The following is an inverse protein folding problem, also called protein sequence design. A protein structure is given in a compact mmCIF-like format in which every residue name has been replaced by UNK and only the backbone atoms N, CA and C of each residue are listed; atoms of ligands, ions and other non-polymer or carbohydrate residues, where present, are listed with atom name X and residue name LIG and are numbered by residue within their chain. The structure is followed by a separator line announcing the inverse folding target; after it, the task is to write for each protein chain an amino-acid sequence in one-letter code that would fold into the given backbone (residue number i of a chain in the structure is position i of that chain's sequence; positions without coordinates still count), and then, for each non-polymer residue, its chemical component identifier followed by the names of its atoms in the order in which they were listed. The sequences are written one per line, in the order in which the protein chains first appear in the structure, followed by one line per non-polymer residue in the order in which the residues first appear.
data_IF_303725202834
#
_entry.id   IF_303725202834
#
_cell.length_a   1.000
_cell.length_b   1.000
_cell.length_c   1.000
_cell.angle_alpha   90.00
_cell.angle_beta   90.00
_cell.angle_gamma   90.00
#
_symmetry.space_group_name_H-M   'P 1'
#
loop_
_entity.id
_entity.type
_entity.pdbx_description
1 polymer ?
#
# COMPACT_ATOMS: atom_id res chain seq x y z
N UNK A 1 -8.51 -28.75 0.11
CA UNK A 1 -8.56 -27.51 0.84
C UNK A 1 -9.34 -26.57 0.72
N UNK A 2 -10.10 -26.18 1.78
CA UNK A 2 -11.40 -25.61 1.51
C UNK A 2 -11.28 -24.32 1.04
N UNK A 3 -12.87 -24.70 0.20
CA UNK A 3 -12.60 -23.31 -0.90
C UNK A 3 -12.99 -21.97 0.10
N UNK A 4 -12.88 -20.67 -0.75
CA UNK A 4 -13.13 -19.48 -0.02
C UNK A 4 -15.08 -19.05 0.26
N UNK A 5 -15.17 -19.68 1.09
CA UNK A 5 -16.79 -19.35 1.26
C UNK A 5 -17.08 -19.38 2.64
N UNK A 6 -16.92 -18.01 2.59
CA UNK A 6 -17.26 -17.38 3.78
C UNK A 6 -16.72 -15.89 4.28
N UNK A 7 -16.52 -14.97 3.47
CA UNK A 7 -16.86 -13.31 3.35
C UNK A 7 -17.90 -13.58 3.86
N UNK A 8 -19.03 -13.87 4.89
CA UNK A 8 -20.74 -13.87 5.46
C UNK A 8 -21.28 -12.98 4.87
N UNK A 9 -22.43 -12.25 4.79
CA UNK A 9 -22.98 -10.78 4.60
C UNK A 9 -23.04 -10.11 5.49
N UNK A 10 -22.02 -9.80 6.70
CA UNK A 10 -22.22 -9.15 7.86
C UNK A 10 -22.31 -7.23 7.34
N UNK A 11 -22.76 -6.40 8.33
CA UNK A 11 -22.85 -5.28 7.57
C UNK A 11 -21.82 -4.70 7.47
N UNK A 12 -20.86 -3.72 6.83
CA UNK A 12 -19.51 -3.30 6.57
C UNK A 12 -19.24 -2.38 7.81
N UNK A 13 -19.89 -1.86 8.48
CA UNK A 13 -19.94 -1.33 9.82
C UNK A 13 -18.95 -2.18 10.89
N UNK A 14 -19.23 -3.19 11.02
CA UNK A 14 -18.65 -4.04 11.74
C UNK A 14 -17.24 -4.88 11.96
N UNK A 15 -16.91 -4.53 10.78
CA UNK A 15 -16.12 -5.22 10.07
C UNK A 15 -14.31 -4.78 10.38
N UNK A 16 -14.34 -3.45 10.88
CA UNK A 16 -13.48 -2.63 10.57
C UNK A 16 -13.85 -1.81 11.93
N UNK A 17 -12.23 -1.52 12.48
CA UNK A 17 -12.22 -0.22 13.47
C UNK A 17 -11.12 0.37 12.70
N UNK A 18 -11.38 1.67 13.36
CA UNK A 18 -10.79 3.07 13.12
C UNK A 18 -10.17 3.65 13.82
N UNK A 19 -9.02 4.41 13.96
CA UNK A 19 -7.82 4.86 15.12
C UNK A 19 -7.48 5.76 14.38
N UNK A 20 -6.57 6.77 15.30
CA UNK A 20 -5.89 7.80 14.99
C UNK A 20 -5.03 7.73 15.40
N UNK A 21 -3.42 7.57 14.86
CA UNK A 21 -2.10 7.81 15.49
C UNK A 21 -2.23 8.96 16.42
N UNK A 22 -1.72 8.83 17.59
CA UNK A 22 -1.30 10.03 18.69
C UNK A 22 0.12 11.07 17.64
N UNK A 23 0.93 10.09 17.31
CA UNK A 23 2.18 11.27 16.42
C UNK A 23 1.47 12.15 15.26
N UNK A 24 0.49 11.17 14.37
CA UNK A 24 -0.35 11.95 12.67
C UNK A 24 -1.92 11.67 13.46
N UNK A 25 -2.48 12.82 14.01
CA UNK A 25 -3.94 12.66 14.21
C UNK A 25 -4.85 12.86 12.97
N UNK A 26 -4.31 13.65 12.05
CA UNK A 26 -4.84 13.78 10.80
C UNK A 26 -4.71 12.55 10.43
N UNK A 27 -4.35 11.42 10.72
CA UNK A 27 -4.56 10.23 9.75
C UNK A 27 -5.54 9.29 10.92
N UNK A 28 -6.25 8.47 9.63
CA UNK A 28 -7.24 7.44 10.58
C UNK A 28 -6.98 6.84 9.86
N UNK A 29 -6.39 5.49 10.22
CA UNK A 29 -6.18 3.81 10.12
C UNK A 29 -7.57 3.40 10.26
N UNK A 30 -7.98 2.40 9.03
CA UNK A 30 -8.79 1.23 9.03
C UNK A 30 -8.62 -0.12 9.24
N UNK A 31 -8.45 -0.67 10.12
CA UNK A 31 -7.89 -2.06 10.45
C UNK A 31 -8.80 -3.15 10.68
N UNK A 32 -9.35 -4.24 10.07
CA UNK A 32 -9.68 -5.49 10.67
C UNK A 32 -9.75 -5.56 12.00
N UNK A 33 -11.44 -5.88 12.76
CA UNK A 33 -11.56 -6.27 13.92
C UNK A 33 -11.38 -7.55 14.65
N UNK A 34 -10.89 -8.74 13.33
CA UNK A 34 -10.45 -9.64 13.86
C UNK A 34 -9.23 -10.20 13.74
N UNK A 35 -8.46 -10.09 12.66
CA UNK A 35 -6.92 -10.08 12.41
C UNK A 35 -5.90 -9.11 12.34
N UNK A 36 -6.77 -7.62 12.69
CA UNK A 36 -5.86 -6.38 12.87
C UNK A 36 -5.25 -5.99 12.14
N UNK A 37 -4.95 -6.31 10.81
CA UNK A 37 -4.72 -6.03 9.80
C UNK A 37 -5.15 -4.89 8.82
N UNK A 38 -4.10 -3.87 8.78
CA UNK A 38 -4.56 -2.35 8.07
C UNK A 38 -5.09 -2.46 6.94
N UNK A 39 -6.21 -2.06 6.33
CA UNK A 39 -6.64 -2.44 5.07
C UNK A 39 -6.48 -0.92 4.43
N UNK A 40 -7.09 0.10 4.77
CA UNK A 40 -6.80 1.43 4.58
C UNK A 40 -6.46 2.48 5.48
N UNK A 41 -6.10 4.08 5.15
CA UNK A 41 -6.21 5.07 5.79
C UNK A 41 -6.41 6.66 4.70
N UNK A 42 -7.20 7.21 5.93
CA UNK A 42 -7.02 8.43 4.97
C UNK A 42 -6.60 9.59 5.79
N UNK A 43 -6.21 10.53 4.91
CA UNK A 43 -5.21 11.48 5.48
C UNK A 43 -5.90 12.80 5.25
N UNK A 44 -6.73 13.57 6.08
CA UNK A 44 -7.36 15.12 6.28
C UNK A 44 -6.58 15.68 5.37
N UNK A 45 -5.17 16.16 6.16
CA UNK A 45 -4.78 17.47 5.50
C UNK A 45 -3.96 16.92 3.81
N UNK A 46 -3.93 16.21 3.32
CA UNK A 46 -3.52 16.03 2.25
C UNK A 46 -4.99 15.63 1.06
N UNK A 47 -6.10 15.36 1.81
CA UNK A 47 -6.95 15.09 1.37
C UNK A 47 -7.17 13.70 0.63
N UNK A 48 -6.40 12.79 0.89
CA UNK A 48 -5.88 11.47 0.11
C UNK A 48 -6.34 10.38 0.83
N UNK A 49 -6.08 9.37 0.28
CA UNK A 49 -6.45 7.84 0.47
C UNK A 49 -4.88 6.90 0.42
N UNK A 50 -4.94 6.11 1.31
CA UNK A 50 -3.75 4.93 1.02
C UNK A 50 -4.33 3.77 0.86
N UNK A 51 -4.32 3.03 0.23
CA UNK A 51 -4.74 1.13 0.55
C UNK A 51 -3.30 -0.05 0.32
N UNK A 52 -3.88 -0.64 1.35
CA UNK A 52 -2.64 -1.61 1.55
C UNK A 52 -2.77 -2.72 0.30
N UNK A 53 -2.08 -2.90 -0.65
CA UNK A 53 -2.34 -3.71 -1.63
C UNK A 53 -1.93 -5.39 -1.49
N UNK A 54 -1.48 -5.59 -0.48
CA UNK A 54 -2.00 -6.87 0.22
C UNK A 54 -3.17 -7.58 0.19
N UNK A 55 -4.50 -6.56 0.23
CA UNK A 55 -5.74 -7.09 0.45
C UNK A 55 -6.33 -7.13 -0.69
N UNK A 56 -5.83 -6.48 -1.70
CA UNK A 56 -6.89 -6.54 -2.86
C UNK A 56 -6.43 -7.93 -3.81
N UNK A 57 -7.77 -7.78 -4.21
CA UNK A 57 -8.21 -9.10 -5.31
C UNK A 57 -7.47 -9.56 -6.10
N UNK A 58 -6.75 -10.85 -6.24
CA UNK A 58 -5.99 -11.57 -6.91
C UNK A 58 -6.37 -12.42 -7.85
N UNK A 59 -5.98 -12.65 -9.32
CA UNK A 59 -6.57 -14.15 -10.56
C UNK A 59 -5.81 -15.08 -9.23
N UNK A 60 -6.20 -16.26 -10.40
CA UNK A 60 -5.31 -17.79 -10.24
C UNK A 60 -4.08 -17.67 -10.12
N UNK A 61 -3.46 -16.55 -11.16
CA UNK A 61 -1.94 -16.70 -11.15
C UNK A 61 -1.61 -15.59 -9.89
N UNK A 62 -1.93 -15.35 -9.26
CA UNK A 62 -1.38 -14.26 -8.05
C UNK A 62 -1.92 -12.65 -8.59
N UNK A 63 -1.85 -12.34 -10.07
CA UNK A 63 -1.77 -11.12 -10.32
C UNK A 63 -3.04 -10.19 -10.04
N UNK A 64 -3.01 -8.50 -9.77
CA UNK A 64 -3.95 -8.29 -9.07
C UNK A 64 -5.09 -7.89 -10.09
N UNK A 65 -6.28 -8.57 -10.25
CA UNK A 65 -7.53 -8.16 -11.33
C UNK A 65 -7.58 -7.16 -11.94
N UNK A 66 -6.89 -5.64 -11.56
CA UNK A 66 -7.33 -4.61 -11.72
C UNK A 66 -6.14 -3.74 -11.97
N UNK A 67 -5.25 -4.61 -12.87
CA UNK A 67 -3.64 -4.23 -12.71
C UNK A 67 -3.03 -3.02 -13.14
N UNK A 68 -4.01 -2.61 -14.52
CA UNK A 68 -3.60 -1.39 -15.11
C UNK A 68 -4.13 -0.24 -14.45
N UNK A 69 -4.92 -0.31 -13.45
CA UNK A 69 -5.26 0.68 -12.65
C UNK A 69 -4.52 0.87 -11.25
N UNK A 70 -3.95 -0.33 -10.81
CA UNK A 70 -2.92 -0.25 -9.49
C UNK A 70 -2.06 -0.60 -9.80
N UNK A 71 -1.15 -0.73 -10.72
CA UNK A 71 0.18 -0.85 -10.93
C UNK A 71 0.95 0.27 -10.16
N UNK A 72 1.73 -0.25 -9.40
CA UNK A 72 2.96 0.59 -8.72
C UNK A 72 3.65 1.52 -9.90
N UNK A 73 3.54 2.97 -9.85
CA UNK A 73 4.26 3.83 -10.47
C UNK A 73 5.84 4.35 -10.32
N UNK A 74 5.83 3.77 -8.82
CA UNK A 74 7.26 4.44 -8.28
C UNK A 74 7.12 3.91 -7.19
N UNK A 75 8.02 3.79 -6.27
CA UNK A 75 8.66 3.80 -4.71
C UNK A 75 9.22 5.11 -3.90
N UNK A 76 8.05 4.79 -3.09
CA UNK A 76 8.51 6.40 -1.86
C UNK A 76 9.14 5.80 -0.51
N UNK A 77 9.69 6.72 -0.11
CA UNK A 77 10.64 6.68 1.59
C UNK A 77 11.33 5.08 0.81
N UNK A 78 11.87 5.20 -0.23
CA UNK A 78 12.81 4.00 -0.75
C UNK A 78 14.42 4.30 0.25
N UNK A 79 14.71 5.28 0.24
CA UNK A 79 15.56 5.64 1.58
C UNK A 79 15.78 4.45 2.87
N UNK A 80 14.42 3.95 3.26
CA UNK A 80 14.70 2.90 4.51
C UNK A 80 14.80 1.71 3.77
N UNK A 81 14.86 1.46 2.85
CA UNK A 81 14.83 -0.26 2.07
C UNK A 81 16.15 -0.54 2.53
N UNK A 82 15.62 -2.27 2.98
CA UNK A 82 17.08 -3.12 2.90
C UNK A 82 17.37 -3.90 1.40
N UNK A 83 16.72 -3.49 0.46
CA UNK A 83 16.97 -4.64 -0.92
C UNK A 83 16.15 -3.57 -1.70
N UNK A 84 17.14 -3.15 -3.04
CA UNK A 84 16.99 -2.69 -4.26
C UNK A 84 16.19 -3.65 -5.60
N UNK A 85 15.23 -2.59 -5.64
CA UNK A 85 14.20 -3.49 -6.55
C UNK A 85 14.29 -3.19 -7.93
N UNK A 86 14.75 -4.04 -8.56
CA UNK A 86 15.01 -3.73 -10.28
C UNK A 86 14.17 -3.62 -11.14
N UNK A 87 12.93 -3.05 -11.02
CA UNK A 87 11.83 -2.95 -11.33
C UNK A 87 11.52 -1.44 -12.47
N UNK A 88 12.54 -0.55 -12.67
CA UNK A 88 12.78 0.54 -13.46
C UNK A 88 11.45 1.48 -13.21
N UNK A 89 11.22 1.48 -11.85
CA UNK A 89 10.34 3.01 -11.51
C UNK A 89 10.95 3.46 -11.02
N UNK A 90 10.30 5.03 -10.82
CA UNK A 90 11.36 5.79 -9.84
C UNK A 90 11.62 5.36 -8.49
N UNK A 91 12.66 5.66 -8.08
CA UNK A 91 12.76 5.92 -6.77
C UNK A 91 13.00 6.83 -5.70
N UNK A 92 12.13 7.41 -4.48
CA UNK A 92 12.30 8.38 -4.26
C UNK A 92 12.67 8.63 -2.46
N UNK A 93 12.96 9.43 -1.72
CA UNK A 93 13.25 9.85 -0.83
C UNK A 93 12.25 9.79 0.22
N UNK A 94 10.93 10.32 -0.29
CA UNK A 94 9.81 10.48 0.07
C UNK A 94 8.55 10.55 -1.91
N UNK A 95 7.59 11.39 -1.37
CA UNK A 95 6.91 11.41 -2.60
C UNK A 95 7.23 11.70 -3.55
N UNK A 96 6.88 10.89 -4.61
CA UNK A 96 7.09 11.22 -5.89
C UNK A 96 6.64 12.26 -6.57
N UNK A 97 7.70 13.07 -7.04
CA UNK A 97 7.38 14.34 -7.84
C UNK A 97 7.64 15.79 -6.94
N UNK A 98 7.88 14.99 -5.26
CA UNK A 98 7.71 15.89 -4.68
C UNK A 98 8.99 16.10 -2.98
N UNK A 99 10.12 15.02 -3.48
CA UNK A 99 11.18 14.76 -2.69
C UNK A 99 12.13 14.52 -3.82
N UNK A 100 13.50 13.92 -2.97
CA UNK A 100 14.37 14.21 -4.32
C UNK A 100 14.52 12.40 -4.59
N UNK A 101 14.79 12.41 -5.85
CA UNK A 101 14.72 10.62 -6.87
C UNK A 101 15.96 10.62 -6.42
N UNK A 102 16.10 9.21 -6.02
CA UNK A 102 17.17 8.13 -5.14
C UNK A 102 17.76 7.28 -6.44
N UNK A 103 17.45 7.18 -7.62
CA UNK A 103 17.83 6.29 -8.32
C UNK A 103 18.04 8.02 -9.94
N UNK A 104 19.45 7.69 -10.77
CA UNK A 104 20.17 6.30 -10.87
C UNK A 104 21.47 6.54 -10.28
N UNK A 105 22.03 4.98 -9.88
CA UNK A 105 23.59 4.93 -10.39
C UNK A 105 23.36 3.38 -11.19
N UNK A 106 23.55 3.02 -12.73
CA UNK A 106 24.52 1.96 -13.03
C UNK A 106 25.16 2.42 -14.00
N UNK A 107 26.52 2.51 -13.37
CA UNK A 107 27.75 2.06 -14.33
C UNK A 107 29.31 1.62 -13.31
N UNK A 108 29.31 0.37 -13.60
CA UNK A 108 30.05 -0.43 -12.79
C UNK A 108 30.91 -0.70 -13.88
N UNK A 109 32.11 -0.93 -14.69
CA UNK A 109 32.50 -1.01 -15.47
C UNK A 109 32.34 -2.85 -15.89
N UNK A 110 32.35 -2.46 -17.28
CA UNK A 110 32.30 -3.86 -18.16
C UNK A 110 33.67 -4.80 -17.99
#
# INVERSE_FOLDING_TARGET
MPKADRVSQRPKEHVLDAFSPPEKPWKTRFRCKLCGVCVASRNVKATKWSIWGAQLERDGDGKLKRWDALKPTAHIFYGTRMLDVDDKLGKWSGYENASQCLARPRSGPD
#
